data_IF_008619728695
#
_entry.id   IF_008619728695
#
_cell.length_a   1.000
_cell.length_b   1.000
_cell.length_c   1.000
_cell.angle_alpha   90.00
_cell.angle_beta   90.00
_cell.angle_gamma   90.00
#
_symmetry.space_group_name_H-M   'P 1'
#
loop_
_entity.id
_entity.type
_entity.pdbx_description
1 polymer ?
#
# COMPACT_ATOMS: atom_id res chain seq x y z
N UNK A 1 53.64 -56.63 -6.39
CA UNK A 1 54.20 -56.60 -7.94
C UNK A 1 53.77 -55.12 -7.97
N UNK A 2 55.36 -54.17 -7.74
CA UNK A 2 56.80 -53.98 -8.85
C UNK A 2 56.01 -52.50 -9.25
N UNK A 3 57.16 -51.66 -9.11
CA UNK A 3 57.32 -50.45 -9.59
C UNK A 3 57.44 -50.49 -11.13
N UNK A 4 58.25 -49.36 -11.76
CA UNK A 4 58.48 -49.37 -12.89
C UNK A 4 57.76 -49.04 -14.39
N UNK A 5 57.93 -47.64 -15.36
CA UNK A 5 59.40 -47.52 -14.81
C UNK A 5 58.65 -45.87 -15.82
N UNK A 6 59.24 -44.69 -15.91
CA UNK A 6 59.85 -43.65 -16.32
C UNK A 6 59.88 -43.54 -17.47
N UNK A 7 60.07 -42.20 -18.45
CA UNK A 7 61.34 -41.87 -19.01
C UNK A 7 60.43 -40.43 -19.26
N UNK A 8 61.82 -39.45 -18.90
CA UNK A 8 62.02 -38.33 -19.20
C UNK A 8 61.89 -37.74 -20.25
N UNK A 9 61.48 -36.17 -21.05
CA UNK A 9 61.77 -35.30 -21.57
C UNK A 9 61.55 -33.99 -21.77
N UNK A 10 62.65 -32.97 -21.67
CA UNK A 10 62.54 -31.41 -20.84
C UNK A 10 62.51 -31.07 -22.99
N UNK A 11 61.87 -30.23 -23.09
CA UNK A 11 62.43 -28.80 -23.55
C UNK A 11 61.39 -27.47 -24.08
N UNK A 12 62.36 -26.59 -23.90
CA UNK A 12 61.74 -25.25 -23.70
C UNK A 12 60.48 -24.66 -24.96
N UNK A 13 60.01 -23.91 -24.64
CA UNK A 13 59.38 -22.94 -25.67
C UNK A 13 58.51 -21.81 -25.37
N UNK A 14 58.61 -20.62 -25.72
CA UNK A 14 57.90 -19.05 -25.36
C UNK A 14 56.73 -18.94 -25.73
N UNK A 15 55.67 -18.65 -24.89
CA UNK A 15 54.27 -17.65 -25.65
C UNK A 15 53.56 -18.38 -26.71
N UNK A 16 52.24 -18.51 -26.09
CA UNK A 16 51.05 -17.48 -26.66
C UNK A 16 50.11 -17.46 -25.67
N UNK A 17 49.50 -16.21 -25.58
CA UNK A 17 48.32 -15.56 -25.29
C UNK A 17 47.17 -16.19 -25.97
N UNK A 18 46.14 -16.68 -24.91
CA UNK A 18 44.51 -16.74 -25.02
C UNK A 18 44.17 -17.82 -23.95
N UNK A 19 44.02 -16.79 -23.01
CA UNK A 19 43.49 -17.36 -21.91
C UNK A 19 42.43 -16.82 -22.10
N UNK A 20 40.78 -17.85 -22.40
CA UNK A 20 39.38 -17.31 -22.89
C UNK A 20 38.66 -17.09 -21.47
N UNK A 21 38.26 -15.95 -21.33
CA UNK A 21 37.41 -15.58 -20.37
C UNK A 21 36.30 -15.91 -20.19
N UNK A 22 36.32 -16.44 -19.12
CA UNK A 22 35.41 -16.58 -18.26
C UNK A 22 33.89 -16.19 -18.12
N UNK A 23 32.67 -16.49 -18.82
CA UNK A 23 31.84 -15.42 -18.54
C UNK A 23 31.56 -15.35 -16.85
N UNK A 24 31.81 -14.04 -16.42
CA UNK A 24 31.09 -13.62 -15.35
C UNK A 24 30.14 -13.83 -15.30
N UNK A 25 28.81 -14.47 -14.90
CA UNK A 25 27.43 -14.64 -14.29
C UNK A 25 27.34 -13.51 -13.37
N UNK A 26 27.06 -12.59 -14.14
CA UNK A 26 26.54 -11.49 -13.42
C UNK A 26 25.21 -11.16 -12.71
N UNK A 27 25.61 -12.08 -11.35
CA UNK A 27 23.93 -12.74 -10.59
C UNK A 27 23.50 -11.59 -9.85
N UNK A 28 22.89 -10.66 -11.26
CA UNK A 28 21.85 -9.55 -10.33
C UNK A 28 21.40 -10.52 -9.17
N UNK A 29 21.48 -11.08 -8.37
CA UNK A 29 20.61 -11.34 -7.10
C UNK A 29 19.74 -9.96 -6.41
N UNK A 30 18.91 -9.67 -7.82
CA UNK A 30 17.80 -8.73 -7.36
C UNK A 30 17.26 -9.60 -5.91
N UNK A 31 17.47 -9.11 -4.53
CA UNK A 31 16.69 -9.19 -3.40
C UNK A 31 15.57 -8.71 -3.22
N UNK A 32 14.94 -9.67 -4.00
CA UNK A 32 13.29 -9.24 -3.88
C UNK A 32 12.89 -8.53 -2.10
N UNK A 33 13.22 -7.34 -2.25
CA UNK A 33 12.98 -6.53 -1.22
C UNK A 33 11.28 -6.71 -0.73
N UNK A 34 11.19 -7.41 0.52
CA UNK A 34 10.05 -7.41 1.11
C UNK A 34 9.28 -6.52 1.62
N UNK A 35 8.29 -5.96 1.29
CA UNK A 35 8.05 -4.52 2.34
C UNK A 35 7.31 -4.64 3.65
N UNK A 36 7.29 -6.07 3.89
CA UNK A 36 6.80 -6.22 5.41
C UNK A 36 7.48 -6.57 6.24
N UNK A 37 8.46 -6.46 5.83
CA UNK A 37 9.66 -6.60 6.55
C UNK A 37 10.81 -5.48 6.67
N UNK A 38 11.07 -4.64 5.83
CA UNK A 38 11.37 -3.10 5.05
C UNK A 38 10.85 -2.26 4.85
N UNK A 39 11.14 -0.61 4.77
CA UNK A 39 10.41 -0.11 4.01
C UNK A 39 11.19 -0.01 3.15
N UNK A 40 9.98 0.44 2.17
CA UNK A 40 10.36 0.79 0.12
C UNK A 40 9.48 2.13 0.05
N UNK A 41 10.22 2.53 -0.93
CA UNK A 41 9.27 3.76 -1.93
C UNK A 41 7.95 3.48 -2.54
N UNK A 42 6.94 4.77 -1.51
CA UNK A 42 6.04 4.24 -2.05
C UNK A 42 5.13 3.79 -3.87
N UNK A 43 5.74 4.56 -4.12
CA UNK A 43 5.95 4.06 -6.20
C UNK A 43 5.78 2.25 -6.21
N UNK A 44 6.65 1.71 -5.39
CA UNK A 44 6.77 0.27 -5.11
C UNK A 44 5.59 -0.53 -4.55
N UNK A 45 4.91 0.19 -4.13
CA UNK A 45 3.96 0.05 -3.29
C UNK A 45 2.55 -0.08 -4.17
N UNK A 46 1.50 -1.25 -3.61
CA UNK A 46 -0.13 -1.30 -3.87
C UNK A 46 -0.29 -1.61 -2.97
N UNK A 47 -2.05 -1.36 -2.68
CA UNK A 47 -2.78 -1.95 -1.84
C UNK A 47 -2.89 -3.02 -1.52
N UNK A 48 -2.60 -4.00 0.11
CA UNK A 48 -2.20 -5.33 0.15
C UNK A 48 -4.12 -5.76 -0.05
N UNK A 49 -4.46 -7.47 -0.11
CA UNK A 49 -5.38 -7.91 -0.25
C UNK A 49 -5.66 -8.36 0.95
N UNK A 50 -5.03 -7.63 2.05
CA UNK A 50 -5.51 -8.02 3.63
C UNK A 50 -6.16 -6.62 3.92
N UNK A 51 -5.60 -5.54 3.10
CA UNK A 51 -6.22 -4.02 3.33
C UNK A 51 -7.43 -4.10 2.80
N UNK A 52 -7.52 -4.42 1.48
CA UNK A 52 -9.06 -4.43 0.42
C UNK A 52 -9.86 -5.55 1.33
N UNK A 53 -9.57 -6.74 2.24
CA UNK A 53 -10.24 -7.50 2.56
C UNK A 53 -10.87 -6.46 4.09
N UNK A 54 -9.90 -6.05 4.61
CA UNK A 54 -10.09 -5.15 5.50
C UNK A 54 -11.81 -3.62 5.50
N UNK A 55 -11.23 -2.99 4.63
CA UNK A 55 -11.97 -2.29 4.02
C UNK A 55 -13.32 -2.55 3.59
N UNK A 56 -13.31 -3.98 2.87
CA UNK A 56 -14.37 -4.46 2.46
C UNK A 56 -15.58 -4.71 3.74
N UNK A 57 -14.71 -5.36 4.83
CA UNK A 57 -15.80 -5.37 6.22
C UNK A 57 -16.36 -4.30 7.06
N UNK A 58 -15.11 -3.32 6.97
CA UNK A 58 -15.98 -2.07 7.30
C UNK A 58 -16.71 -1.57 7.09
N UNK A 59 -16.62 -1.41 5.24
CA UNK A 59 -18.20 -0.44 4.90
C UNK A 59 -18.73 -1.18 4.97
N UNK A 60 -19.09 -2.77 4.04
CA UNK A 60 -19.74 -3.15 3.63
C UNK A 60 -19.57 -3.11 1.97
N UNK A 61 -20.83 -4.03 1.66
CA UNK A 61 -20.81 -4.00 0.01
C UNK A 61 -22.43 -3.45 -0.41
N UNK A 62 -22.93 -2.55 -1.09
CA UNK A 62 -24.32 -2.32 -0.86
C UNK A 62 -24.11 -2.73 -2.51
N UNK A 63 -25.30 -3.36 -2.94
CA UNK A 63 -25.76 -3.60 -4.44
C UNK A 63 -26.60 -2.99 -5.18
N UNK A 64 -27.34 -2.06 -4.20
CA UNK A 64 -28.25 -1.01 -4.89
C UNK A 64 -27.79 0.50 -4.11
N UNK A 65 -27.70 1.42 -5.47
CA UNK A 65 -27.61 2.82 -5.38
C UNK A 65 -28.29 3.35 -4.07
N UNK A 66 -27.76 3.71 -3.29
CA UNK A 66 -28.46 4.58 -2.22
C UNK A 66 -28.09 6.42 -1.93
N UNK A 67 -28.62 6.70 -0.99
CA UNK A 67 -28.12 7.86 -1.03
C UNK A 67 -27.33 7.76 0.42
N UNK A 68 -26.08 8.44 0.63
CA UNK A 68 -25.72 8.45 2.11
C UNK A 68 -26.07 9.32 3.18
N UNK A 69 -25.49 9.86 4.30
CA UNK A 69 -25.53 10.84 4.81
C UNK A 69 -25.47 12.53 4.34
N UNK A 70 -24.89 12.30 3.58
CA UNK A 70 -24.90 13.59 2.94
C UNK A 70 -25.62 13.67 2.06
N UNK A 71 -26.15 12.85 1.23
CA UNK A 71 -26.98 13.22 0.57
C UNK A 71 -26.93 12.62 -0.94
N UNK A 72 -25.47 12.08 -1.14
CA UNK A 72 -25.24 11.80 -2.45
C UNK A 72 -25.41 10.52 -2.55
N UNK A 73 -25.60 10.05 -3.78
CA UNK A 73 -25.69 8.65 -4.40
C UNK A 73 -24.58 7.87 -4.35
N UNK A 74 -24.80 6.77 -4.01
CA UNK A 74 -23.61 6.03 -3.36
C UNK A 74 -23.72 4.57 -3.80
N UNK A 75 -23.10 3.80 -3.94
CA UNK A 75 -22.82 2.39 -4.15
C UNK A 75 -21.89 1.36 -3.71
N UNK A 76 -21.70 0.19 -3.81
CA UNK A 76 -20.46 -0.72 -3.37
C UNK A 76 -19.80 -0.71 -2.30
N UNK A 77 -18.67 -0.70 -2.20
CA UNK A 77 -17.83 0.04 -1.13
C UNK A 77 -17.37 1.66 -0.85
N UNK A 78 -18.12 2.09 -0.33
CA UNK A 78 -18.42 3.76 -0.43
C UNK A 78 -18.45 4.56 -1.49
N UNK A 79 -18.15 4.17 -2.70
CA UNK A 79 -18.05 4.67 -4.38
C UNK A 79 -19.49 5.74 -4.69
N UNK A 80 -18.83 6.80 -4.39
CA UNK A 80 -19.88 7.76 -4.67
C UNK A 80 -19.65 7.82 -6.67
N UNK A 81 -21.05 8.33 -6.72
CA UNK A 81 -21.37 7.82 -7.96
C UNK A 81 -21.69 8.95 -8.70
N UNK A 82 -20.32 9.01 -9.96
CA UNK A 82 -20.76 10.22 -10.36
C UNK A 82 -21.88 9.74 -12.10
N UNK A 83 -21.47 11.46 -12.71
CA UNK A 83 -22.95 11.03 -13.97
C UNK A 83 -22.14 10.23 -14.90
N UNK A 84 -20.78 9.75 -15.26
CA UNK A 84 -19.85 9.16 -16.02
C UNK A 84 -20.13 7.74 -15.91
N UNK A 85 -20.75 7.44 -14.09
CA UNK A 85 -21.22 6.07 -13.72
C UNK A 85 -22.69 5.71 -14.97
N UNK A 86 -23.04 6.49 -15.63
CA UNK A 86 -24.57 6.48 -15.61
C UNK A 86 -25.67 5.79 -14.68
N UNK A 87 -25.46 5.55 -13.31
CA UNK A 87 -26.11 5.47 -12.58
C UNK A 87 -27.21 6.26 -11.76
N UNK A 88 -27.86 5.99 -10.92
CA UNK A 88 -29.18 6.50 -10.54
C UNK A 88 -29.12 5.46 -8.74
N UNK A 89 -30.32 6.36 -8.23
CA UNK A 89 -30.71 5.95 -6.63
C UNK A 89 -31.54 5.06 -6.79
N UNK A 90 -31.93 3.56 -6.46
CA UNK A 90 -32.33 2.52 -6.62
C UNK A 90 -32.23 1.49 -7.45
N UNK A 91 -31.27 1.96 -8.26
CA UNK A 91 -30.44 0.81 -9.16
C UNK A 91 -29.56 0.11 -8.39
N UNK A 92 -29.51 -1.30 -9.23
CA UNK A 92 -28.96 -2.80 -8.95
C UNK A 92 -27.75 -2.65 -9.50
N UNK A 93 -26.42 -2.36 -9.05
CA UNK A 93 -25.45 -3.00 -9.87
C UNK A 93 -24.87 -4.44 -9.44
N UNK A 94 -23.93 -4.95 -10.77
CA UNK A 94 -23.37 -6.00 -10.64
C UNK A 94 -21.90 -6.29 -9.23
N UNK A 95 -21.97 -7.18 -8.59
CA UNK A 95 -20.58 -7.57 -7.47
C UNK A 95 -19.73 -7.25 -8.79
N UNK A 96 -19.44 -7.80 -9.58
CA UNK A 96 -18.65 -7.20 -11.01
C UNK A 96 -18.10 -6.12 -10.54
N UNK A 97 -18.96 -4.95 -11.47
CA UNK A 97 -19.00 -3.66 -11.33
C UNK A 97 -18.80 -3.10 -10.16
N UNK A 98 -19.33 -3.23 -9.02
CA UNK A 98 -18.88 -2.74 -7.66
C UNK A 98 -17.25 -3.03 -7.41
N UNK A 99 -16.47 -4.29 -7.94
CA UNK A 99 -15.30 -4.17 -7.34
C UNK A 99 -14.55 -3.45 -8.51
N UNK A 100 -14.84 -3.66 -9.97
CA UNK A 100 -14.29 -2.65 -10.62
C UNK A 100 -14.67 -0.94 -10.04
N UNK A 101 -15.40 -0.71 -9.37
CA UNK A 101 -15.30 0.63 -8.87
C UNK A 101 -14.16 0.92 -7.57
N UNK A 102 -14.55 -0.07 -6.69
CA UNK A 102 -13.05 -0.06 -5.62
C UNK A 102 -11.84 -0.08 -6.32
N UNK A 103 -11.32 -0.96 -7.11
CA UNK A 103 -10.30 -1.05 -7.55
C UNK A 103 -9.96 0.59 -8.23
N UNK A 104 -10.39 1.02 -8.82
CA UNK A 104 -10.75 2.46 -9.40
C UNK A 104 -10.08 3.72 -8.26
N UNK A 105 -11.04 3.34 -6.82
CA UNK A 105 -11.17 4.28 -6.10
C UNK A 105 -9.62 4.33 -5.09
N UNK A 106 -9.40 2.87 -5.29
CA UNK A 106 -8.12 2.30 -4.44
C UNK A 106 -6.83 3.19 -5.13
N UNK A 107 -7.17 2.80 -6.35
CA UNK A 107 -6.04 3.03 -7.41
C UNK A 107 -5.83 4.87 -7.15
N UNK A 108 -6.78 5.61 -7.15
CA UNK A 108 -6.79 6.97 -6.92
C UNK A 108 -5.93 7.46 -5.81
N UNK A 109 -6.74 6.60 -4.74
CA UNK A 109 -6.32 6.85 -3.21
C UNK A 109 -4.42 6.64 -2.91
N UNK A 110 -4.30 5.72 -3.92
CA UNK A 110 -2.76 4.90 -3.64
C UNK A 110 -1.87 6.25 -4.49
N UNK A 111 -2.28 7.06 -5.83
CA UNK A 111 -1.32 7.95 -6.70
C UNK A 111 -1.54 8.75 -5.88
N UNK A 112 -2.53 9.19 -4.22
CA UNK A 112 -2.76 10.83 -4.08
C UNK A 112 -1.36 10.21 -2.84
N UNK A 113 -1.61 9.16 -1.90
CA UNK A 113 -0.62 8.60 -1.22
C UNK A 113 0.85 8.69 -1.76
N UNK A 114 0.81 8.53 -3.07
CA UNK A 114 2.41 8.02 -3.46
C UNK A 114 2.94 9.57 -3.64
N UNK A 115 2.01 10.79 -4.24
CA UNK A 115 1.70 12.27 -4.37
C UNK A 115 2.53 12.70 -2.84
N UNK A 116 1.52 12.43 -1.63
CA UNK A 116 1.60 12.97 -0.37
C UNK A 116 2.56 12.59 0.10
N UNK A 117 3.53 10.98 0.24
CA UNK A 117 4.99 10.95 0.99
C UNK A 117 6.24 11.12 -0.01
N UNK A 118 5.54 11.59 -1.12
CA UNK A 118 7.05 11.04 -1.97
C UNK A 118 8.05 10.34 -1.57
N UNK A 119 9.33 10.86 -1.15
CA UNK A 119 10.51 9.76 -1.19
C UNK A 119 10.23 8.98 0.40
N UNK A 120 9.60 9.30 1.17
CA UNK A 120 9.00 8.43 2.08
C UNK A 120 9.34 7.32 2.12
N UNK A 121 10.33 6.52 2.57
CA UNK A 121 10.39 4.78 2.47
C UNK A 121 8.95 4.08 3.61
N UNK A 122 7.84 3.25 3.02
CA UNK A 122 7.31 2.59 4.46
C UNK A 122 7.19 1.58 4.14
N UNK A 123 6.67 0.99 5.04
CA UNK A 123 6.11 -0.60 5.07
C UNK A 123 4.83 -0.97 4.12
N UNK A 124 4.66 -1.94 3.93
CA UNK A 124 3.19 -2.43 3.71
C UNK A 124 2.34 -1.53 4.04
N UNK A 125 1.97 -2.17 5.52
CA UNK A 125 0.88 -1.75 6.19
C UNK A 125 0.48 -0.13 6.25
N UNK A 126 1.94 0.44 6.61
CA UNK A 126 1.78 2.16 6.60
C UNK A 126 1.54 2.50 5.20
N UNK A 127 1.60 2.05 4.47
CA UNK A 127 1.10 2.56 2.93
C UNK A 127 -0.51 2.30 2.96
N UNK A 128 -1.09 1.03 3.63
CA UNK A 128 -2.01 0.56 3.46
C UNK A 128 -3.11 1.67 4.47
N UNK A 129 -2.52 1.96 5.51
CA UNK A 129 -2.92 3.10 6.39
C UNK A 129 -3.31 4.19 6.00
N UNK A 130 -2.17 4.79 5.13
CA UNK A 130 -2.22 6.02 4.32
C UNK A 130 -2.65 6.06 3.40
N UNK A 131 -3.69 4.85 3.07
CA UNK A 131 -4.48 4.66 1.75
C UNK A 131 -5.75 4.50 2.30
N UNK A 132 -6.12 4.24 3.36
CA UNK A 132 -7.54 4.23 4.09
C UNK A 132 -7.70 5.67 4.08
N UNK A 133 -6.87 6.58 4.90
CA UNK A 133 -6.94 7.85 5.19
C UNK A 133 -7.61 8.63 4.06
N UNK A 134 -6.63 8.45 3.01
CA UNK A 134 -7.14 8.99 2.15
C UNK A 134 -8.58 8.80 1.30
N UNK A 135 -8.76 7.48 1.12
CA UNK A 135 -9.75 7.09 0.45
C UNK A 135 -11.20 7.06 1.51
N UNK A 136 -11.11 7.72 2.25
CA UNK A 136 -12.05 7.91 3.93
C UNK A 136 -12.12 9.42 3.81
N UNK A 137 -11.05 9.96 3.66
CA UNK A 137 -11.22 11.87 3.35
C UNK A 137 -11.25 12.24 2.18
N UNK A 138 -10.55 11.78 1.39
CA UNK A 138 -9.94 12.42 -0.01
C UNK A 138 -8.29 13.19 0.14
N UNK A 139 -8.00 13.27 -0.76
CA UNK A 139 -7.00 13.88 -1.43
C UNK A 139 -6.75 15.26 -0.46
N UNK A 140 -7.83 16.03 -0.98
CA UNK A 140 -7.63 17.36 -0.49
C UNK A 140 -7.65 17.37 0.94
N UNK A 141 -7.84 17.09 1.66
CA UNK A 141 -8.34 16.94 2.94
C UNK A 141 -7.33 16.45 3.88
N UNK A 142 -5.83 15.92 2.90
CA UNK A 142 -4.60 15.73 3.71
C UNK A 142 -3.71 16.21 3.13
N UNK A 143 -4.22 17.89 2.22
CA UNK A 143 -3.32 18.69 2.08
C UNK A 143 -2.39 19.38 2.94
N UNK A 144 -1.41 20.10 2.23
CA UNK A 144 -0.54 20.67 3.70
C UNK A 144 -1.31 22.00 4.10
N UNK A 145 -2.43 22.25 3.81
CA UNK A 145 -3.13 23.42 3.93
C UNK A 145 -3.91 23.02 5.47
N UNK A 146 -4.84 21.82 4.73
CA UNK A 146 -6.16 21.14 5.79
C UNK A 146 -5.71 20.47 6.93
N UNK A 147 -4.03 19.61 6.65
CA UNK A 147 -3.46 18.61 7.38
C UNK A 147 -1.79 19.08 8.00
N UNK A 148 -1.55 20.23 8.03
CA UNK A 148 -0.17 20.86 8.15
C UNK A 148 0.26 19.47 8.73
N UNK A 149 -0.59 19.05 10.69
CA UNK A 149 0.68 18.21 11.24
C UNK A 149 1.45 17.18 10.62
N UNK A 150 0.11 16.46 9.68
CA UNK A 150 0.58 14.93 8.95
C UNK A 150 1.40 15.80 7.90
N UNK A 151 1.48 16.11 7.30
CA UNK A 151 2.06 16.85 6.63
C UNK A 151 3.80 17.39 6.98
N UNK A 152 3.94 17.80 7.92
CA UNK A 152 5.31 18.01 8.89
C UNK A 152 5.68 16.72 9.32
N UNK A 153 4.88 15.80 9.45
CA UNK A 153 5.34 14.81 10.37
C UNK A 153 5.86 13.66 9.00
N UNK A 154 5.08 13.78 7.86
CA UNK A 154 5.97 13.23 6.81
C UNK A 154 7.12 13.57 6.19
N UNK A 155 7.37 15.01 6.19
CA UNK A 155 8.72 15.98 5.27
C UNK A 155 9.82 15.37 6.39
N UNK A 156 9.14 15.39 8.15
CA UNK A 156 10.27 15.07 9.02
C UNK A 156 10.45 13.47 8.84
N UNK A 157 9.46 12.33 8.36
CA UNK A 157 10.25 11.06 8.68
C UNK A 157 9.80 10.64 9.81
N UNK A 158 8.91 11.21 10.33
CA UNK A 158 8.82 11.12 11.90
C UNK A 158 7.29 9.77 11.81
N UNK A 159 7.33 8.74 11.95
CA UNK A 159 6.33 7.76 11.75
C UNK A 159 5.31 7.70 12.75
N UNK A 160 5.92 7.87 14.28
CA UNK A 160 5.03 8.13 15.23
C UNK A 160 3.99 9.12 15.33
N UNK A 161 4.91 10.49 14.64
CA UNK A 161 3.82 11.54 15.00
C UNK A 161 2.97 11.12 13.68
N UNK A 162 3.17 10.67 12.69
CA UNK A 162 2.08 10.13 11.39
C UNK A 162 1.30 9.52 11.88
N UNK A 163 1.60 8.48 12.78
CA UNK A 163 0.49 7.27 13.36
C UNK A 163 -0.23 8.10 13.91
N UNK A 164 -0.29 9.15 15.24
CA UNK A 164 -0.58 10.07 16.32
C UNK A 164 -2.15 10.79 15.13
N UNK A 165 -1.38 11.42 14.14
CA UNK A 165 -2.35 12.03 13.02
C UNK A 165 -3.40 11.30 12.30
N UNK A 166 -2.82 9.90 12.28
CA UNK A 166 -3.93 8.96 11.90
C UNK A 166 -4.83 8.06 13.18
N UNK A 167 -4.95 8.84 14.27
CA UNK A 167 -5.85 8.41 15.07
C UNK A 167 -6.71 9.50 15.57
N UNK A 168 -7.71 10.46 14.55
CA UNK A 168 -8.71 10.57 14.71
C UNK A 168 -9.37 10.81 16.16
N UNK A 169 -9.37 11.57 16.80
CA UNK A 169 -10.04 11.81 18.29
C UNK A 169 -9.85 13.36 18.12
N UNK A 170 -9.11 14.39 18.15
CA UNK A 170 -9.02 15.81 17.51
C UNK A 170 -10.13 16.47 16.25
N UNK A 171 -10.45 15.89 15.38
CA UNK A 171 -10.64 16.85 14.48
C UNK A 171 -12.19 17.40 14.70
N UNK A 172 -12.42 18.65 15.10
CA UNK A 172 -13.54 19.64 14.97
C UNK A 172 -15.26 18.92 15.52
N UNK A 173 -14.62 18.64 16.85
CA UNK A 173 -15.98 19.23 17.62
C UNK A 173 -17.49 18.23 17.42
N UNK A 174 -17.80 17.27 16.53
CA UNK A 174 -18.67 15.92 16.85
C UNK A 174 -18.07 14.95 16.00
N UNK A 175 -17.48 14.05 16.70
CA UNK A 175 -16.80 12.79 17.02
C UNK A 175 -17.85 11.68 16.26
N UNK A 176 -17.95 11.56 15.05
CA UNK A 176 -19.42 10.43 14.58
C UNK A 176 -18.52 9.07 15.28
N UNK A 177 -19.43 7.98 15.75
CA UNK A 177 -18.98 6.64 16.62
C UNK A 177 -18.35 5.90 15.53
N UNK A 178 -18.31 6.25 14.08
CA UNK A 178 -18.07 5.33 12.91
C UNK A 178 -16.81 5.35 12.74
N UNK A 179 -16.54 7.58 12.18
CA UNK A 179 -15.34 7.53 12.29
C UNK A 179 -14.14 7.24 13.48
N UNK A 180 -14.92 7.11 14.80
CA UNK A 180 -13.64 6.75 15.66
C UNK A 180 -13.08 5.47 15.24
N UNK A 181 -13.90 4.55 15.20
CA UNK A 181 -13.63 3.30 14.79
C UNK A 181 -12.92 2.54 13.91
N UNK A 182 -12.99 3.45 12.38
CA UNK A 182 -12.29 3.16 11.64
C UNK A 182 -10.90 3.73 12.01
N UNK A 183 -10.94 5.33 12.61
CA UNK A 183 -9.28 5.47 13.02
C UNK A 183 -8.52 5.05 13.80
N UNK A 184 -9.47 4.28 15.26
CA UNK A 184 -8.65 3.14 15.87
C UNK A 184 -8.06 2.25 14.79
N UNK A 185 -8.76 1.42 14.00
CA UNK A 185 -8.45 0.35 13.41
C UNK A 185 -7.14 0.75 12.61
N UNK A 186 -7.31 2.10 11.19
CA UNK A 186 -6.16 2.34 10.80
C UNK A 186 -4.86 3.06 11.58
N UNK A 187 -4.58 3.20 12.50
CA UNK A 187 -3.99 3.41 13.84
C UNK A 187 -2.82 1.46 13.73
N UNK A 188 -4.20 0.87 14.32
CA UNK A 188 -3.28 -0.53 14.39
C UNK A 188 -2.93 -1.09 13.42
N UNK A 189 -3.23 -0.62 11.71
CA UNK A 189 -2.67 -1.43 10.97
C UNK A 189 -1.47 -0.10 10.46
N UNK A 190 -1.38 0.74 10.90
CA UNK A 190 0.08 1.61 10.54
C UNK A 190 1.35 0.75 11.79
N UNK A 191 0.61 0.87 12.92
CA UNK A 191 1.42 0.48 14.11
C UNK A 191 2.55 -0.66 14.38
N UNK A 192 0.65 -1.48 14.12
CA UNK A 192 1.01 -3.05 14.53
C UNK A 192 0.91 -4.05 13.04
N UNK A 193 0.67 -3.32 11.91
CA UNK A 193 0.21 -4.46 11.03
C UNK A 193 -1.10 -5.61 11.33
N UNK A 194 -1.70 -4.77 12.04
CA UNK A 194 -3.18 -5.59 12.37
C UNK A 194 -4.38 -5.19 11.92
N UNK A 195 -4.81 -5.93 11.03
CA UNK A 195 -6.15 -5.66 9.83
C UNK A 195 -7.35 -5.98 10.71
N UNK A 196 -7.21 -6.75 11.94
CA UNK A 196 -8.32 -6.89 12.97
C UNK A 196 -9.46 -6.23 12.91
N UNK A 197 -10.73 -6.50 12.80
CA UNK A 197 -11.83 -5.89 13.04
C UNK A 197 -12.17 -5.08 14.36
N UNK A 198 -12.37 -4.38 15.10
CA UNK A 198 -12.38 -4.11 15.85
C UNK A 198 -13.28 -4.18 16.91
N UNK A 199 -14.75 -4.08 15.56
CA UNK A 199 -15.60 -4.20 16.35
C UNK A 199 -16.26 -5.51 16.79
N UNK A 200 -15.82 -6.84 16.39
CA UNK A 200 -15.44 -8.23 17.17
C UNK A 200 -15.00 -8.35 18.01
N UNK A 201 -14.29 -7.43 18.43
CA UNK A 201 -12.98 -8.08 20.29
C UNK A 201 -13.90 -7.56 21.45
N UNK A 202 -15.20 -7.39 21.76
CA UNK A 202 -16.04 -7.30 22.97
C UNK A 202 -17.50 -8.55 22.51
#
# INVERSE_FOLDING_TARGET
>A
MALSASVMAMNTGMADSASFGQPVIDTDITETVDPTQTRVMAHKLSVSQSFKQALVEEEGVREVVYRDVAGYPTVGVGHLVLPEDGLYVGQRVSYARILDFLERDLAKAEAAVQRLVGDLKLYQHEFDALVDLVYNVGEGNVSSEESPQLNAAIAAGDYDAIADELDYRHAGGKVAKGLAIRSERRAQIFMDASYDNPRVQT
#
